data_IF_192897585323
#
_entry.id   IF_192897585323
#
_cell.length_a   1.000
_cell.length_b   1.000
_cell.length_c   1.000
_cell.angle_alpha   90.00
_cell.angle_beta   90.00
_cell.angle_gamma   90.00
#
_symmetry.space_group_name_H-M   'P 1'
#
loop_
_entity.id
_entity.type
_entity.pdbx_description
1 polymer ?
#
# COMPACT_ATOMS: atom_id res chain seq x y z
N UNK A 1 21.49 -5.63 -33.67
CA UNK A 1 20.47 -5.04 -33.48
C UNK A 1 19.98 -4.84 -32.08
N UNK A 2 20.38 -3.40 -31.36
CA UNK A 2 20.08 -3.50 -30.15
C UNK A 2 18.64 -3.91 -29.24
N UNK A 3 18.98 -4.53 -28.36
CA UNK A 3 17.50 -5.07 -27.70
C UNK A 3 17.02 -4.09 -27.15
N UNK A 4 17.58 -3.29 -26.35
CA UNK A 4 17.17 -1.84 -25.67
C UNK A 4 16.32 -0.86 -26.58
N UNK A 5 16.48 -1.06 -28.04
CA UNK A 5 15.68 0.14 -29.01
C UNK A 5 14.42 -1.16 -29.29
N UNK A 6 14.83 -1.93 -29.51
CA UNK A 6 13.59 -2.82 -29.83
C UNK A 6 12.49 -3.15 -28.75
N UNK A 7 12.90 -3.31 -27.74
CA UNK A 7 11.68 -3.25 -26.59
C UNK A 7 11.10 -2.12 -26.84
N UNK A 8 12.07 -0.80 -26.57
CA UNK A 8 11.16 0.63 -26.92
C UNK A 8 10.27 0.49 -27.42
N UNK A 9 10.76 0.13 -29.19
CA UNK A 9 9.73 0.53 -29.74
C UNK A 9 8.10 0.20 -30.58
N UNK A 10 8.55 -1.31 -29.52
CA UNK A 10 7.47 -2.41 -29.32
C UNK A 10 6.42 -1.64 -28.45
N UNK A 11 7.30 -1.09 -27.39
CA UNK A 11 6.48 -0.47 -26.45
C UNK A 11 5.09 0.84 -26.56
N UNK A 12 6.38 1.53 -27.54
CA UNK A 12 5.45 2.73 -28.25
C UNK A 12 4.24 2.13 -29.01
N UNK A 13 4.47 1.30 -30.01
CA UNK A 13 3.61 0.80 -30.89
C UNK A 13 2.51 0.20 -30.35
N UNK A 14 2.91 -0.34 -29.42
CA UNK A 14 1.45 -1.27 -28.81
C UNK A 14 0.79 -0.15 -27.97
N UNK A 15 1.05 0.68 -27.04
CA UNK A 15 0.26 1.95 -26.51
C UNK A 15 -0.13 2.52 -27.23
N UNK A 16 0.84 3.31 -28.49
CA UNK A 16 0.04 4.03 -29.25
C UNK A 16 -1.69 3.83 -29.85
N UNK A 17 -1.38 2.30 -29.87
CA UNK A 17 -2.69 1.37 -30.31
C UNK A 17 -3.73 1.65 -29.62
N UNK A 18 -3.52 1.15 -28.36
CA UNK A 18 -4.14 1.06 -27.17
C UNK A 18 -4.83 2.46 -26.77
N UNK A 19 -3.80 3.31 -26.83
CA UNK A 19 -4.41 5.12 -26.47
C UNK A 19 -4.90 5.68 -27.52
N UNK A 20 -5.34 5.29 -28.70
CA UNK A 20 -5.83 5.96 -29.60
C UNK A 20 -7.11 6.19 -29.38
N UNK A 21 -7.18 7.39 -29.63
CA UNK A 21 -8.85 8.40 -29.58
C UNK A 21 -9.00 9.32 -27.77
N UNK A 22 -7.77 9.14 -27.26
CA UNK A 22 -7.30 9.47 -26.11
C UNK A 22 -6.69 11.21 -26.22
N UNK A 23 -7.46 12.21 -25.31
CA UNK A 23 -6.87 13.43 -25.59
C UNK A 23 -5.99 13.66 -24.30
N UNK A 24 -5.11 14.82 -24.41
CA UNK A 24 -4.06 14.99 -23.77
C UNK A 24 -4.33 15.21 -22.28
N UNK A 25 -5.29 15.68 -22.19
CA UNK A 25 -5.75 15.34 -20.69
C UNK A 25 -6.26 14.47 -19.74
N UNK A 26 -6.18 13.22 -20.98
CA UNK A 26 -5.87 11.72 -20.21
C UNK A 26 -4.82 11.12 -20.44
N UNK A 27 -3.87 11.03 -21.73
CA UNK A 27 -2.62 11.19 -21.75
C UNK A 27 -1.70 11.55 -20.17
N UNK A 28 -1.81 12.38 -19.95
CA UNK A 28 -1.06 13.32 -19.18
C UNK A 28 -1.45 12.47 -17.68
N UNK A 29 -2.79 12.21 -17.73
CA UNK A 29 -2.70 11.61 -16.24
C UNK A 29 -2.61 9.88 -16.52
N UNK A 30 -2.70 9.37 -17.65
CA UNK A 30 -1.99 7.74 -17.99
C UNK A 30 -0.55 7.91 -17.58
N UNK A 31 0.31 8.64 -17.92
CA UNK A 31 1.42 8.54 -17.81
C UNK A 31 1.95 8.91 -16.49
N UNK A 32 1.18 9.94 -15.88
CA UNK A 32 1.72 10.11 -14.51
C UNK A 32 1.37 8.95 -13.74
N UNK A 33 0.42 7.89 -13.51
CA UNK A 33 -0.25 6.97 -12.95
C UNK A 33 0.76 5.55 -13.40
N UNK A 34 1.72 5.88 -14.56
CA UNK A 34 2.68 4.62 -14.92
C UNK A 34 3.67 5.20 -13.51
N UNK A 35 4.15 6.34 -13.84
CA UNK A 35 5.30 6.77 -13.18
C UNK A 35 5.29 6.71 -11.91
N UNK A 36 3.90 6.91 -11.44
CA UNK A 36 4.00 6.73 -10.12
C UNK A 36 3.86 4.77 -9.40
N UNK A 37 3.39 4.19 -10.18
CA UNK A 37 4.00 2.66 -9.87
C UNK A 37 5.53 2.17 -10.32
N UNK A 38 5.68 2.97 -11.43
CA UNK A 38 7.15 2.64 -11.51
C UNK A 38 8.28 3.19 -10.04
N UNK A 39 8.09 4.69 -9.57
CA UNK A 39 8.64 5.10 -8.66
C UNK A 39 8.95 4.41 -7.41
N UNK A 40 7.46 3.79 -7.18
CA UNK A 40 6.82 2.91 -6.00
C UNK A 40 7.96 1.49 -5.97
N UNK A 41 8.02 0.95 -7.45
CA UNK A 41 8.58 -0.27 -7.37
C UNK A 41 10.38 0.07 -7.35
N UNK A 42 10.69 0.96 -7.92
CA UNK A 42 11.98 1.59 -7.98
C UNK A 42 12.87 1.83 -6.29
N UNK A 43 11.69 2.01 -5.31
CA UNK A 43 11.66 2.46 -4.49
C UNK A 43 11.93 1.03 -3.04
N UNK A 44 10.72 0.08 -3.90
CA UNK A 44 10.90 -1.02 -3.51
C UNK A 44 12.72 -2.30 -3.49
N UNK A 45 12.86 -1.65 -4.77
CA UNK A 45 14.07 -2.57 -4.96
C UNK A 45 15.61 -2.10 -3.89
N UNK A 46 15.51 -1.03 -3.04
CA UNK A 46 15.85 -1.27 -1.53
C UNK A 46 16.28 -2.60 -1.07
N UNK A 47 15.07 -3.65 -0.95
CA UNK A 47 15.11 -4.57 0.03
C UNK A 47 15.52 -5.82 -1.29
N UNK A 48 16.10 -6.81 -1.15
CA UNK A 48 16.20 -7.78 -1.63
C UNK A 48 15.38 -8.74 -1.93
N UNK A 49 15.48 -9.57 -3.22
CA UNK A 49 14.32 -10.55 -3.35
C UNK A 49 13.48 -10.55 -4.75
N UNK A 50 12.38 -11.60 -4.72
CA UNK A 50 12.13 -11.39 -6.09
C UNK A 50 10.64 -10.37 -5.66
N UNK A 51 9.96 -9.65 -6.50
CA UNK A 51 9.26 -8.71 -6.20
C UNK A 51 7.61 -9.31 -6.41
N UNK A 52 6.80 -9.22 -5.49
CA UNK A 52 5.57 -9.89 -5.28
C UNK A 52 4.73 -8.13 -5.31
N UNK A 53 3.99 -7.89 -6.76
CA UNK A 53 2.77 -7.11 -6.77
C UNK A 53 1.75 -7.45 -6.26
N UNK A 54 1.21 -6.74 -5.03
CA UNK A 54 0.20 -6.57 -4.21
C UNK A 54 -1.24 -6.19 -4.59
N UNK A 55 -1.97 -5.92 -5.57
CA UNK A 55 -3.06 -5.22 -6.22
C UNK A 55 -3.90 -4.45 -5.41
N UNK A 56 -4.25 -3.06 -5.33
CA UNK A 56 -5.49 -2.80 -4.12
C UNK A 56 -6.81 -3.40 -4.91
N UNK A 57 -7.85 -3.72 -4.79
CA UNK A 57 -8.87 -4.06 -5.40
C UNK A 57 -9.28 -2.86 -6.59
N UNK A 58 -9.11 -1.54 -6.08
CA UNK A 58 -9.23 -1.07 -6.85
C UNK A 58 -8.98 -0.86 -8.33
N UNK A 59 -7.47 -1.57 -8.20
CA UNK A 59 -7.24 -2.34 -9.50
C UNK A 59 -7.95 -3.44 -10.12
N UNK A 60 -8.42 -4.04 -9.25
CA UNK A 60 -9.07 -5.10 -9.66
C UNK A 60 -10.63 -4.81 -10.45
N UNK A 61 -10.88 -3.69 -9.78
CA UNK A 61 -11.92 -3.08 -10.06
C UNK A 61 -11.91 -2.36 -11.79
N UNK A 62 -10.75 -1.77 -11.98
CA UNK A 62 -9.96 -1.30 -13.66
C UNK A 62 -9.98 -2.46 -14.71
N UNK A 63 -9.62 -3.35 -13.97
CA UNK A 63 -9.68 -4.53 -15.02
C UNK A 63 -10.75 -5.25 -15.14
N UNK A 64 -12.31 -5.26 -14.05
CA UNK A 64 -13.28 -5.96 -14.23
C UNK A 64 -14.38 -4.92 -14.65
N UNK A 65 -13.91 -3.45 -14.96
CA UNK A 65 -14.91 -3.14 -15.20
C UNK A 65 -14.56 -1.51 -16.26
N UNK A 66 -13.57 -2.58 -17.10
CA UNK A 66 -12.71 -2.05 -18.60
C UNK A 66 -13.51 -0.86 -19.48
N UNK A 67 -14.83 -1.88 -19.76
CA UNK A 67 -15.92 -1.05 -20.22
C UNK A 67 -16.23 0.41 -20.28
N UNK A 68 -15.64 1.20 -18.94
CA UNK A 68 -15.93 2.62 -18.47
C UNK A 68 -14.64 3.11 -18.82
N UNK A 69 -14.69 3.91 -19.34
CA UNK A 69 -13.37 5.18 -19.71
C UNK A 69 -12.39 5.25 -18.79
N UNK A 70 -12.82 5.62 -17.89
CA UNK A 70 -12.32 6.18 -16.66
C UNK A 70 -11.32 4.54 -15.92
N UNK A 71 -12.20 3.71 -15.79
CA UNK A 71 -11.42 2.45 -15.51
C UNK A 71 -10.60 2.20 -16.48
N UNK A 72 -11.04 2.02 -17.18
CA UNK A 72 -9.61 1.59 -18.71
C UNK A 72 -8.83 2.35 -18.68
N UNK A 73 -8.79 3.93 -18.59
CA UNK A 73 -7.57 4.41 -18.61
C UNK A 73 -6.48 3.92 -17.16
N UNK A 74 -7.06 3.77 -15.89
CA UNK A 74 -6.48 3.86 -15.28
C UNK A 74 -5.66 2.41 -15.65
N UNK A 75 -6.31 1.28 -16.12
CA UNK A 75 -5.80 -0.42 -15.90
C UNK A 75 -4.54 -0.44 -17.30
N UNK A 76 -5.13 0.74 -18.23
CA UNK A 76 -4.10 1.03 -19.36
C UNK A 76 -2.10 1.82 -18.30
N UNK A 77 -3.03 2.43 -17.49
CA UNK A 77 -1.49 3.01 -16.70
C UNK A 77 -1.23 1.42 -16.01
N UNK A 78 -1.51 0.52 -15.35
CA UNK A 78 -1.20 -0.90 -14.71
C UNK A 78 -0.68 -1.49 -15.88
N UNK A 79 -1.43 -1.82 -17.13
CA UNK A 79 -0.62 -3.20 -17.89
C UNK A 79 0.55 -1.70 -18.36
N UNK A 80 0.96 -0.60 -18.63
CA UNK A 80 2.13 0.16 -18.93
C UNK A 80 3.13 -0.59 -17.82
N UNK A 81 2.62 -0.43 -16.36
CA UNK A 81 4.06 -0.26 -15.54
C UNK A 81 4.02 -2.49 -15.58
N UNK A 82 3.15 -3.02 -15.89
CA UNK A 82 3.15 -4.58 -15.89
C UNK A 82 4.00 -4.68 -16.82
N UNK A 83 4.21 -3.43 -18.30
CA UNK A 83 5.54 -4.20 -19.01
C UNK A 83 6.79 -3.15 -18.38
N UNK A 84 7.05 -2.38 -17.33
CA UNK A 84 7.95 -2.53 -16.79
C UNK A 84 8.92 -3.12 -16.08
N UNK A 85 7.83 -3.63 -15.46
CA UNK A 85 8.03 -4.57 -14.21
C UNK A 85 8.56 -5.86 -15.06
N UNK A 86 8.30 -6.32 -15.98
CA UNK A 86 8.63 -7.91 -17.13
C UNK A 86 9.50 -7.27 -18.03
N UNK A 87 9.94 -6.32 -18.36
CA UNK A 87 11.10 -6.11 -19.25
C UNK A 87 11.85 -4.89 -19.20
N UNK A 88 11.67 -4.10 -18.56
CA UNK A 88 12.91 -3.45 -17.85
C UNK A 88 13.38 -3.27 -16.45
N UNK A 89 12.77 -4.21 -15.70
CA UNK A 89 13.26 -4.31 -14.46
C UNK A 89 13.91 -5.76 -14.48
N UNK A 90 15.06 -5.80 -13.91
CA UNK A 90 16.20 -6.75 -13.78
C UNK A 90 15.86 -8.06 -12.77
N UNK A 91 14.49 -7.30 -11.91
CA UNK A 91 13.91 -8.04 -10.96
C UNK A 91 13.43 -9.24 -11.32
N UNK A 92 13.19 -10.16 -10.67
CA UNK A 92 11.76 -11.09 -11.45
C UNK A 92 10.05 -10.69 -10.34
N UNK A 93 9.26 -10.27 -11.20
CA UNK A 93 8.11 -9.99 -10.83
C UNK A 93 7.13 -10.86 -10.98
N UNK A 94 6.45 -11.06 -9.93
CA UNK A 94 4.96 -11.68 -10.59
C UNK A 94 3.90 -10.49 -9.60
N UNK A 95 2.59 -11.10 -10.12
CA UNK A 95 1.14 -10.49 -9.61
C UNK A 95 1.06 -11.76 -8.56
N UNK A 96 0.66 -11.17 -7.52
CA UNK A 96 0.18 -11.65 -5.63
C UNK A 96 -1.31 -11.17 -5.34
N UNK A 97 -1.93 -12.37 -5.38
CA UNK A 97 -3.39 -12.28 -5.15
C UNK A 97 -3.03 -12.95 -3.84
N UNK A 98 -3.88 -11.92 -2.71
CA UNK A 98 -4.42 -12.02 -1.39
C UNK A 98 -5.63 -12.59 -1.35
N UNK A 99 -5.75 -13.42 -0.20
CA UNK A 99 -7.07 -13.94 0.16
C UNK A 99 -8.32 -12.78 0.51
N UNK A 100 -7.82 -11.74 1.15
CA UNK A 100 -8.84 -10.51 0.71
C UNK A 100 -9.45 -10.00 -0.59
N UNK A 101 -8.73 -9.72 -1.23
CA UNK A 101 -8.57 -9.55 -2.64
C UNK A 101 -9.80 -10.39 -3.39
N UNK A 102 -9.41 -12.06 -3.11
CA UNK A 102 -10.58 -12.43 -3.55
C UNK A 102 -12.05 -12.73 -2.97
N UNK A 103 -11.81 -12.62 -1.58
CA UNK A 103 -13.28 -11.74 -1.13
C UNK A 103 -13.84 -10.96 -1.23
N UNK A 104 -13.61 -9.59 -2.17
CA UNK A 104 -14.22 -8.52 -2.14
C UNK A 104 -14.66 -8.86 -3.47
N UNK A 105 -13.36 -9.28 -4.10
CA UNK A 105 -13.86 -9.79 -5.54
C UNK A 105 -14.85 -10.72 -5.83
N UNK A 106 -15.33 -11.57 -4.97
CA UNK A 106 -16.83 -12.63 -4.78
C UNK A 106 -17.82 -11.08 -4.21
N UNK A 107 -17.76 -10.17 -3.79
CA UNK A 107 -18.77 -9.43 -3.12
C UNK A 107 -18.76 -9.18 -1.70
N UNK A 108 -17.66 -10.10 -1.10
CA UNK A 108 -17.62 -10.32 0.50
C UNK A 108 -18.53 -11.08 1.15
N UNK A 109 -19.04 -12.81 0.17
CA UNK A 109 -19.85 -13.33 0.58
C UNK A 109 -18.60 -14.61 0.95
N UNK A 110 -19.19 -15.23 1.91
CA UNK A 110 -18.46 -16.54 1.91
C UNK A 110 -18.71 -17.73 0.80
N UNK A 111 -17.90 -18.75 0.67
CA UNK A 111 -17.43 -19.61 -0.29
C UNK A 111 -16.82 -20.87 -0.03
N UNK A 112 -17.79 -21.93 -0.68
CA UNK A 112 -17.47 -22.99 -0.69
C UNK A 112 -15.55 -22.96 -1.31
N UNK A 113 -14.82 -24.54 -1.11
CA UNK A 113 -13.41 -24.67 -2.31
C UNK A 113 -13.73 -24.60 -4.12
N UNK A 114 -15.50 -24.56 -4.35
CA UNK A 114 -15.20 -24.59 -5.77
C UNK A 114 -15.64 -23.40 -6.33
N UNK A 115 -16.25 -22.48 -5.26
CA UNK A 115 -16.38 -20.85 -5.48
C UNK A 115 -15.37 -20.39 -5.49
N UNK A 116 -14.26 -20.96 -4.52
CA UNK A 116 -12.62 -20.00 -4.24
C UNK A 116 -11.73 -20.43 -5.52
N UNK A 117 -12.03 -21.30 -6.08
CA UNK A 117 -11.65 -21.78 -7.59
C UNK A 117 -11.95 -21.22 -8.17
N UNK A 118 -12.97 -20.60 -8.76
CA UNK A 118 -13.71 -19.86 -9.98
C UNK A 118 -13.71 -19.13 -9.50
N UNK A 119 -13.80 -18.23 -8.53
CA UNK A 119 -13.28 -16.92 -8.00
C UNK A 119 -11.49 -16.49 -8.56
N UNK A 120 -10.79 -17.22 -8.18
CA UNK A 120 -9.14 -17.31 -8.63
C UNK A 120 -9.33 -17.40 -10.34
N UNK A 121 -10.26 -17.90 -10.63
CA UNK A 121 -9.54 -18.32 -12.20
C UNK A 121 -10.18 -17.11 -13.30
N UNK A 122 -11.82 -16.39 -12.52
CA UNK A 122 -12.08 -15.03 -12.63
C UNK A 122 -10.81 -14.36 -12.84
N UNK A 123 -10.39 -13.92 -11.57
CA UNK A 123 -9.45 -12.77 -11.33
C UNK A 123 -8.18 -13.33 -12.63
N UNK A 124 -7.77 -14.28 -12.65
CA UNK A 124 -6.21 -15.01 -13.44
C UNK A 124 -6.76 -14.51 -15.05
N UNK A 125 -8.05 -14.77 -15.26
CA UNK A 125 -8.79 -14.18 -16.69
C UNK A 125 -8.40 -12.35 -16.26
N UNK A 126 -9.10 -11.95 -15.34
CA UNK A 126 -9.19 -10.58 -15.70
C UNK A 126 -7.58 -9.67 -15.75
N UNK A 127 -6.51 -10.50 -15.27
CA UNK A 127 -4.63 -10.34 -15.39
C UNK A 127 -4.40 -10.54 -16.09
N UNK A 128 -5.00 -11.71 -17.29
CA UNK A 128 -4.07 -12.34 -18.22
C UNK A 128 -3.34 -11.31 -19.34
N UNK A 129 -3.71 -10.09 -19.76
CA UNK A 129 -3.32 -9.18 -20.19
C UNK A 129 -1.92 -8.78 -19.64
N UNK A 130 -1.85 -8.79 -18.61
CA UNK A 130 -0.22 -8.19 -17.97
C UNK A 130 0.52 -8.98 -18.04
N UNK A 131 0.37 -10.40 -18.59
CA UNK A 131 1.31 -10.93 -19.04
C UNK A 131 2.44 -11.60 -17.42
N UNK A 132 1.98 -11.32 -16.60
CA UNK A 132 3.15 -11.53 -15.19
C UNK A 132 2.55 -12.63 -14.70
N UNK A 133 3.91 -13.37 -14.33
CA UNK A 133 2.83 -14.78 -13.28
C UNK A 133 1.99 -14.29 -12.34
N UNK A 134 0.90 -14.74 -11.96
CA UNK A 134 -0.01 -14.65 -11.09
C UNK A 134 0.06 -15.82 -10.01
N UNK A 135 -0.01 -15.19 -8.78
CA UNK A 135 0.13 -16.33 -7.63
C UNK A 135 -0.55 -15.96 -6.78
N UNK A 136 -1.35 -17.29 -5.75
CA UNK A 136 -1.78 -16.60 -5.12
C UNK A 136 -1.04 -16.64 -3.87
N UNK A 137 -0.99 -16.05 -2.22
CA UNK A 137 -0.05 -15.54 -1.49
C UNK A 137 -1.28 -15.89 0.19
N UNK A 138 -0.11 -16.29 1.00
CA UNK A 138 -1.16 -16.90 2.19
C UNK A 138 -2.03 -18.26 2.15
N UNK A 139 -2.10 -18.83 0.72
CA UNK A 139 -2.88 -20.42 0.54
C UNK A 139 -2.26 -20.86 -0.20
N UNK A 140 -2.34 -22.50 -0.48
CA UNK A 140 -1.99 -22.93 -1.45
C UNK A 140 -2.90 -23.83 -1.73
N UNK A 141 -4.55 -23.86 -1.88
CA UNK A 141 -5.02 -25.00 -2.21
C UNK A 141 -6.67 -24.21 -1.92
N UNK A 142 -7.83 -24.02 -2.43
CA UNK A 142 -8.91 -23.73 -2.65
C UNK A 142 -9.83 -23.93 -1.34
N UNK A 143 -9.43 -25.22 -0.99
CA UNK A 143 -9.70 -25.17 0.60
C UNK A 143 -9.55 -24.37 1.54
N UNK A 144 -8.22 -24.28 1.17
CA UNK A 144 -7.59 -23.24 2.18
C UNK A 144 -7.91 -21.66 2.35
N UNK A 145 -8.15 -21.52 1.00
CA UNK A 145 -9.04 -19.99 0.78
C UNK A 145 -10.17 -19.88 1.36
N UNK A 146 -10.98 -21.22 1.26
CA UNK A 146 -12.50 -20.97 1.42
C UNK A 146 -12.36 -20.82 3.16
N UNK A 147 -11.58 -21.68 3.68
CA UNK A 147 -11.39 -21.31 5.45
C UNK A 147 -10.61 -19.84 5.69
N UNK A 148 -10.07 -19.48 4.88
CA UNK A 148 -9.32 -17.95 5.02
C UNK A 148 -10.55 -17.28 4.55
N UNK A 149 -11.15 -17.09 3.46
CA UNK A 149 -12.48 -16.15 3.40
C UNK A 149 -13.23 -16.34 4.39
N UNK A 150 -13.62 -17.42 5.37
CA UNK A 150 -14.59 -17.33 6.66
C UNK A 150 -14.06 -16.67 7.74
N UNK A 151 -12.53 -16.29 8.02
CA UNK A 151 -11.93 -15.76 9.05
C UNK A 151 -12.01 -14.38 8.95
N UNK A 152 -11.80 -14.00 7.47
CA UNK A 152 -11.97 -12.69 6.80
C UNK A 152 -13.10 -12.45 7.39
N UNK A 153 -14.65 -12.77 6.89
CA UNK A 153 -15.87 -12.58 6.71
C UNK A 153 -16.00 -12.27 8.59
N UNK A 154 -15.85 -13.36 9.34
CA UNK A 154 -15.86 -13.06 10.51
C UNK A 154 -15.34 -11.66 11.35
N UNK A 155 -13.74 -11.98 10.47
CA UNK A 155 -12.75 -10.29 11.19
C UNK A 155 -13.78 -9.37 11.47
N UNK A 156 -14.17 -8.78 9.58
CA UNK A 156 -14.53 -7.78 8.85
C UNK A 156 -16.30 -7.43 9.88
N UNK A 157 -16.96 -8.32 10.49
CA UNK A 157 -17.84 -8.21 11.65
C UNK A 157 -17.26 -7.55 12.93
N UNK A 158 -16.66 -8.15 13.25
CA UNK A 158 -16.09 -7.74 14.79
C UNK A 158 -15.35 -6.15 14.31
N UNK A 159 -14.98 -6.04 13.50
CA UNK A 159 -14.43 -4.90 13.19
C UNK A 159 -15.00 -3.87 12.63
N UNK A 160 -16.29 -3.97 12.09
CA UNK A 160 -17.74 -2.99 11.88
C UNK A 160 -18.14 -2.65 12.73
N UNK A 161 -18.40 -3.66 14.26
CA UNK A 161 -18.94 -3.47 15.49
C UNK A 161 -17.69 -2.67 16.08
N UNK A 162 -16.57 -2.75 16.37
CA UNK A 162 -15.93 -1.41 16.62
C UNK A 162 -15.86 -0.23 15.75
N UNK A 163 -15.60 -0.07 14.68
CA UNK A 163 -15.65 1.38 14.14
C UNK A 163 -17.11 2.05 14.75
N UNK A 164 -18.40 1.31 14.72
CA UNK A 164 -19.30 1.56 14.60
C UNK A 164 -19.72 2.23 16.10
N UNK A 165 -19.15 1.23 17.60
CA UNK A 165 -18.95 1.45 18.76
C UNK A 165 -18.04 3.25 18.99
N UNK A 166 -17.24 3.23 18.20
CA UNK A 166 -16.72 4.27 18.10
C UNK A 166 -17.43 5.81 17.58
N UNK A 167 -18.69 5.39 16.69
CA UNK A 167 -19.59 6.59 17.12
C UNK A 167 -21.08 6.83 18.09
N UNK A 168 -20.85 6.09 18.77
CA UNK A 168 -22.08 5.89 19.92
C UNK A 168 -21.67 6.95 21.40
N UNK A 169 -20.27 6.99 21.87
CA UNK A 169 -19.67 8.25 22.29
C UNK A 169 -19.47 9.09 21.94
N UNK A 170 -19.49 10.63 22.51
CA UNK A 170 -18.81 11.60 22.50
C UNK A 170 -17.48 11.11 22.81
N UNK A 171 -15.95 12.21 22.28
CA UNK A 171 -14.73 12.01 22.22
C UNK A 171 -14.07 13.56 22.44
N UNK A 172 -15.33 14.50 22.91
CA UNK A 172 -14.80 15.66 23.31
C UNK A 172 -14.10 15.60 24.79
N UNK A 173 -13.07 15.93 24.78
CA UNK A 173 -12.35 15.88 25.91
C UNK A 173 -11.10 16.88 26.49
N UNK A 174 -11.52 17.33 27.65
CA UNK A 174 -10.37 19.01 28.32
C UNK A 174 -8.69 18.10 27.59
N UNK A 175 -8.40 18.76 27.12
CA UNK A 175 -6.53 18.45 27.26
C UNK A 175 -6.03 19.37 28.01
N UNK A 176 -6.30 19.68 29.18
CA UNK A 176 -5.66 20.42 29.88
C UNK A 176 -5.92 20.19 31.28
N UNK A 177 -4.80 19.45 32.13
CA UNK A 177 -4.75 18.95 33.93
C UNK A 177 -4.08 19.78 34.23
N UNK A 178 -4.43 21.49 34.81
CA UNK A 178 -3.61 21.81 35.33
C UNK A 178 -2.18 22.57 34.45
N UNK A 179 -0.92 22.22 34.51
CA UNK A 179 -0.06 22.33 33.58
C UNK A 179 0.62 21.75 32.54
N UNK A 180 0.23 20.76 32.80
CA UNK A 180 -0.28 19.08 32.09
C UNK A 180 -0.54 19.07 30.65
N UNK A 181 0.02 18.91 29.44
CA UNK A 181 -1.48 18.76 28.37
C UNK A 181 -0.98 16.98 28.42
N UNK A 182 -2.20 17.16 27.82
CA UNK A 182 -2.73 15.41 27.53
C UNK A 182 -2.56 15.22 26.11
N UNK A 183 -2.16 14.39 25.44
CA UNK A 183 -1.65 13.90 24.51
C UNK A 183 -2.94 12.94 23.90
N UNK A 184 -3.55 13.54 22.67
CA UNK A 184 -4.53 12.50 21.88
C UNK A 184 -4.11 11.02 21.33
N UNK A 185 -2.99 11.29 21.02
CA UNK A 185 -2.66 9.60 20.40
C UNK A 185 -2.36 8.54 21.73
N UNK A 186 -1.81 9.05 22.79
CA UNK A 186 -1.75 8.62 24.51
C UNK A 186 -3.10 8.09 24.56
N UNK A 187 -3.70 9.09 24.64
CA UNK A 187 -5.36 8.83 25.32
C UNK A 187 -6.19 7.98 23.97
N UNK A 188 -6.38 7.89 22.44
CA UNK A 188 -6.51 6.66 21.91
C UNK A 188 -5.65 5.35 21.96
N UNK A 189 -4.88 5.30 22.23
CA UNK A 189 -4.18 4.21 22.72
C UNK A 189 -4.67 3.52 24.03
N UNK A 190 -4.85 4.19 24.76
CA UNK A 190 -5.66 3.53 26.66
C UNK A 190 -7.02 3.40 25.92
N UNK A 191 -7.54 4.36 25.13
CA UNK A 191 -8.84 3.69 25.16
C UNK A 191 -9.19 2.78 23.81
N UNK A 192 -8.84 2.30 22.89
CA UNK A 192 -8.39 1.24 22.17
C UNK A 192 -8.29 -0.30 22.65
N UNK A 193 -8.89 -1.11 22.48
CA UNK A 193 -9.26 -2.55 22.78
C UNK A 193 -7.91 -2.96 23.04
N UNK A 194 -6.93 -3.22 24.41
CA UNK A 194 -6.32 -3.94 24.40
C UNK A 194 -5.72 -4.95 23.71
N UNK A 195 -6.88 -6.09 23.67
CA UNK A 195 -6.77 -7.34 23.17
C UNK A 195 -7.48 -7.42 21.80
N UNK A 196 -7.50 -7.51 20.71
CA UNK A 196 -8.47 -8.17 19.77
C UNK A 196 -8.25 -9.87 19.14
N UNK A 197 -9.34 -10.34 19.44
CA UNK A 197 -9.48 -11.60 18.89
C UNK A 197 -10.01 -11.78 17.53
N UNK A 198 -8.87 -11.93 16.22
CA UNK A 198 -8.77 -12.10 15.08
C UNK A 198 -8.03 -13.42 14.24
N UNK A 199 -8.81 -13.64 13.60
CA UNK A 199 -8.69 -15.02 12.91
C UNK A 199 -7.60 -14.72 11.42
N UNK A 200 -7.76 -13.76 10.70
CA UNK A 200 -7.19 -13.79 9.37
C UNK A 200 -5.87 -12.14 10.00
N UNK A 201 -6.89 -10.97 10.41
CA UNK A 201 -6.08 -9.66 9.93
C UNK A 201 -5.46 -9.73 11.27
N UNK A 202 -4.17 -9.42 11.29
CA UNK A 202 -2.99 -9.19 12.58
C UNK A 202 -3.69 -7.87 13.53
N UNK A 203 -3.62 -8.62 14.58
CA UNK A 203 -4.64 -7.40 15.84
C UNK A 203 -4.08 -6.16 15.91
N UNK A 204 -2.26 -6.04 15.80
CA UNK A 204 -2.16 -4.50 15.63
C UNK A 204 -2.37 -3.87 14.98
N UNK A 205 -2.28 -4.34 13.35
CA UNK A 205 -2.68 -3.53 12.64
C UNK A 205 -4.22 -2.89 12.61
N UNK A 206 -4.71 -3.62 12.96
CA UNK A 206 -6.86 -3.29 13.16
C UNK A 206 -6.51 -2.64 14.54
N UNK A 207 -5.74 -2.53 15.56
CA UNK A 207 -5.72 -1.48 16.85
C UNK A 207 -5.35 -0.46 16.20
N UNK A 208 -4.02 -0.15 15.37
CA UNK A 208 -3.67 0.82 15.12
C UNK A 208 -4.65 1.99 13.94
N UNK A 209 -4.96 1.23 13.21
CA UNK A 209 -6.44 1.95 12.78
C UNK A 209 -7.43 2.82 13.65
N UNK A 210 -7.82 1.82 14.22
CA UNK A 210 -8.52 2.25 15.58
C UNK A 210 -8.15 3.15 16.18
N UNK A 211 -6.71 3.44 16.81
CA UNK A 211 -6.11 4.26 17.59
C UNK A 211 -5.98 5.62 17.07
N UNK A 212 -5.65 5.27 15.27
CA UNK A 212 -5.61 7.02 14.26
C UNK A 212 -7.31 7.41 14.26
N UNK A 213 -8.04 6.45 14.44
CA UNK A 213 -9.57 6.61 14.03
C UNK A 213 -9.90 7.20 15.69
N UNK A 214 -9.90 6.93 16.77
CA UNK A 214 -9.81 7.59 18.03
C UNK A 214 -9.25 9.24 18.38
N UNK A 215 -7.93 8.84 17.54
CA UNK A 215 -7.12 10.24 18.07
C UNK A 215 -7.81 11.27 17.30
N UNK A 216 -8.50 11.24 16.02
CA UNK A 216 -9.05 12.22 15.08
C UNK A 216 -10.23 12.52 15.92
N UNK A 217 -11.05 11.94 16.15
CA UNK A 217 -12.04 12.06 17.24
C UNK A 217 -12.08 12.96 17.94
N UNK A 218 -11.22 12.50 18.87
CA UNK A 218 -10.51 13.51 20.07
C UNK A 218 -10.40 14.67 19.78
N UNK A 219 -9.39 14.65 19.00
CA UNK A 219 -8.89 16.29 18.22
C UNK A 219 -10.13 17.14 17.60
N UNK A 220 -10.95 16.61 16.88
CA UNK A 220 -11.99 17.31 16.22
C UNK A 220 -12.97 17.72 17.49
N UNK A 221 -13.64 16.85 18.22
CA UNK A 221 -14.42 16.54 19.12
C UNK A 221 -14.33 18.29 20.45
N UNK A 222 -13.11 17.71 20.61
CA UNK A 222 -12.27 18.71 21.61
C UNK A 222 -12.21 19.92 21.62
N UNK A 223 -11.93 20.22 20.01
CA UNK A 223 -11.08 21.56 19.45
C UNK A 223 -12.95 22.50 19.25
N UNK A 224 -14.10 21.69 18.45
CA UNK A 224 -15.55 22.28 17.88
C UNK A 224 -16.64 22.41 19.52
N UNK A 225 -16.35 21.21 20.43
CA UNK A 225 -17.16 21.52 22.05
C UNK A 225 -16.92 22.30 22.50
N UNK A 226 -15.40 21.95 22.42
CA UNK A 226 -14.66 22.61 24.16
C UNK A 226 -13.60 23.79 24.08
N UNK A 227 -13.27 23.67 22.77
CA UNK A 227 -12.65 24.70 22.55
C UNK A 227 -11.00 24.63 22.77
N UNK A 228 -11.08 23.77 22.70
CA UNK A 228 -9.64 23.07 23.40
C UNK A 228 -8.57 23.10 21.71
N UNK A 229 -7.32 23.12 22.07
CA UNK A 229 -6.33 23.61 21.18
C UNK A 229 -5.71 22.22 21.41
N UNK A 230 -5.83 20.99 20.54
CA UNK A 230 -5.17 19.94 20.53
C UNK A 230 -3.71 20.05 19.72
N UNK A 231 -2.95 19.06 20.54
CA UNK A 231 -1.59 18.81 19.72
C UNK A 231 -2.23 17.87 17.93
N UNK A 232 -1.61 18.52 17.14
CA UNK A 232 -2.32 17.81 15.84
C UNK A 232 -2.11 16.01 15.88
N UNK A 233 -3.00 15.86 15.01
CA UNK A 233 -1.97 14.54 14.89
C UNK A 233 -1.18 14.65 13.26
N UNK A 234 0.06 13.67 13.41
CA UNK A 234 0.46 13.44 11.86
C UNK A 234 0.09 13.23 10.41
N UNK A 235 0.97 13.27 9.48
CA UNK A 235 0.11 13.35 8.61
C UNK A 235 -0.56 11.34 8.76
N UNK A 236 0.77 10.35 9.01
CA UNK A 236 0.33 9.25 8.96
C UNK A 236 -0.80 8.74 9.74
N UNK A 237 -0.98 9.63 10.71
CA UNK A 237 -2.58 8.98 11.60
C UNK A 237 -3.85 9.67 11.12
N UNK A 238 -3.71 10.75 10.70
CA UNK A 238 -4.91 11.56 9.61
C UNK A 238 -5.20 10.66 8.46
N UNK A 239 -4.04 10.09 7.59
CA UNK A 239 -4.18 9.52 6.27
C UNK A 239 -4.94 7.85 6.86
N UNK A 240 -4.43 6.99 7.92
CA UNK A 240 -4.34 5.97 8.21
C UNK A 240 -6.17 5.84 9.25
N UNK A 241 -6.81 7.32 9.88
CA UNK A 241 -7.76 7.31 10.23
C UNK A 241 -9.07 7.15 9.04
N UNK A 242 -8.76 7.19 8.18
CA UNK A 242 -9.47 7.94 6.46
C UNK A 242 -10.23 5.99 6.09
N UNK A 243 -8.88 5.40 6.18
CA UNK A 243 -8.72 3.94 5.32
C UNK A 243 -9.85 3.05 5.77
N UNK A 244 -10.67 3.61 6.80
CA UNK A 244 -11.47 2.42 7.07
C UNK A 244 -12.38 2.96 7.98
N UNK A 245 -13.63 3.03 7.21
CA UNK A 245 -15.10 3.72 7.57
C UNK A 245 -16.14 2.64 7.45
N UNK A 246 -17.24 2.75 8.53
CA UNK A 246 -18.64 2.24 7.75
C UNK A 246 -19.22 2.68 6.63
N UNK A 247 -19.12 1.97 5.59
CA UNK A 247 -20.07 1.91 4.09
C UNK A 247 -21.81 2.75 4.38
N UNK A 248 -22.17 4.12 4.25
CA UNK A 248 -23.06 4.77 4.60
C UNK A 248 -24.28 4.48 3.80
N UNK A 249 -23.81 3.83 2.89
CA UNK A 249 -24.93 3.03 1.61
C UNK A 249 -25.12 1.58 2.38
N UNK A 250 -24.14 0.77 2.63
CA UNK A 250 -23.92 -0.86 2.42
C UNK A 250 -23.75 -1.33 3.87
N UNK A 251 -23.85 -0.27 5.36
CA UNK A 251 -23.31 -0.98 6.44
C UNK A 251 -22.63 -1.78 6.82
N UNK A 252 -21.37 -1.95 6.02
CA UNK A 252 -20.05 -3.02 6.04
C UNK A 252 -18.93 -1.97 6.16
N UNK A 253 -18.01 -2.00 6.87
CA UNK A 253 -16.70 -1.84 6.72
C UNK A 253 -16.26 -1.40 5.33
N UNK A 254 -16.30 -0.90 5.28
CA UNK A 254 -14.97 -0.54 3.63
C UNK A 254 -13.25 -0.03 4.47
N UNK A 255 -12.92 -0.62 3.60
CA UNK A 255 -11.02 -0.40 3.91
C UNK A 255 -10.41 -1.58 4.27
N UNK A 256 -10.94 -3.08 4.02
CA UNK A 256 -10.42 -3.94 4.56
C UNK A 256 -9.28 -4.76 3.30
N UNK A 257 -9.28 -4.27 2.33
CA UNK A 257 -8.08 -4.52 1.13
C UNK A 257 -7.04 -3.73 1.53
N UNK A 258 -7.49 -2.62 2.42
CA UNK A 258 -6.15 -1.25 2.81
C UNK A 258 -5.48 -1.99 3.84
N UNK A 259 -5.92 -2.49 5.07
CA UNK A 259 -5.40 -3.53 5.55
C UNK A 259 -4.64 -4.52 5.60
N UNK A 260 -5.39 -5.14 4.35
CA UNK A 260 -4.46 -6.55 4.11
C UNK A 260 -3.34 -5.94 3.46
N UNK A 261 -3.15 -4.99 2.46
CA UNK A 261 -2.44 -4.32 2.34
C UNK A 261 -0.77 -3.80 2.97
N UNK A 262 -1.42 -3.30 4.18
CA UNK A 262 -0.58 -2.41 5.13
C UNK A 262 0.22 -4.09 5.93
N UNK A 263 -0.64 -4.50 6.38
CA UNK A 263 -0.11 -6.11 6.97
C UNK A 263 0.83 -6.96 6.33
N UNK A 264 0.20 -6.92 4.76
CA UNK A 264 1.02 -8.04 3.66
C UNK A 264 2.21 -7.08 3.43
N UNK A 265 2.27 -5.90 3.21
CA UNK A 265 2.93 -5.14 2.61
C UNK A 265 3.57 -4.38 3.30
N UNK A 266 4.22 -4.67 4.48
CA UNK A 266 4.83 -3.77 5.54
C UNK A 266 6.22 -4.10 5.04
N UNK A 267 7.04 -2.58 4.45
CA UNK A 267 8.74 -2.72 4.03
C UNK A 267 9.26 -2.88 5.24
N UNK A 268 9.14 -2.36 6.55
CA UNK A 268 10.34 -2.57 7.46
C UNK A 268 9.96 -4.05 8.11
N UNK A 269 9.15 -4.49 8.01
CA UNK A 269 9.07 -5.66 9.00
C UNK A 269 9.84 -6.67 7.80
N UNK A 270 9.41 -6.33 6.54
CA UNK A 270 10.46 -7.60 5.51
C UNK A 270 11.89 -6.94 5.58
N UNK A 271 12.27 -5.67 6.01
CA UNK A 271 13.69 -5.37 5.96
C UNK A 271 14.15 -6.32 6.97
N UNK A 272 13.52 -5.84 8.57
CA UNK A 272 13.93 -7.15 9.68
C UNK A 272 13.83 -8.55 9.57
N UNK A 273 13.11 -9.25 8.91
CA UNK A 273 13.03 -10.59 8.55
C UNK A 273 12.98 -10.91 6.83
N UNK A 274 14.03 -10.60 6.42
CA UNK A 274 14.65 -10.52 5.28
C UNK A 274 14.02 -11.79 4.01
N UNK A 275 13.32 -11.50 3.31
CA UNK A 275 12.43 -13.26 2.45
C UNK A 275 13.46 -12.78 1.48
N UNK A 276 13.72 -13.93 0.58
CA UNK A 276 13.74 -13.85 -0.82
C UNK A 276 12.68 -13.32 -1.45
N UNK A 277 11.59 -12.62 -1.27
CA UNK A 277 10.36 -12.21 -1.79
C UNK A 277 9.87 -10.90 -0.89
N UNK A 278 10.07 -9.61 -2.18
CA UNK A 278 9.62 -8.55 -1.36
C UNK A 278 7.85 -8.35 -1.82
N UNK A 279 7.27 -8.23 -0.86
CA UNK A 279 5.82 -7.90 -1.18
C UNK A 279 5.54 -6.47 -1.23
N UNK A 280 5.25 -5.83 -2.07
CA UNK A 280 4.66 -4.61 -2.37
C UNK A 280 3.56 -4.31 -3.18
N UNK A 281 2.81 -3.35 -2.12
CA UNK A 281 1.15 -2.77 -2.57
C UNK A 281 1.34 -2.14 -3.54
N UNK A 282 0.20 -2.22 -4.58
CA UNK A 282 -0.24 -1.42 -5.66
C UNK A 282 -1.81 -0.65 -5.54
N UNK A 283 -1.17 0.78 -5.75
CA UNK A 283 -2.62 1.44 -5.65
C UNK A 283 -2.46 2.70 -6.12
N UNK A 284 -3.84 3.54 -7.26
CA UNK A 284 -3.94 4.39 -7.38
C UNK A 284 -4.05 5.63 -6.34
N UNK A 285 -4.69 5.06 -5.14
CA UNK A 285 -5.15 5.43 -4.03
C UNK A 285 -4.22 6.52 -3.72
N UNK A 286 -3.74 7.81 -3.73
CA UNK A 286 -3.06 8.63 -2.92
C UNK A 286 -2.63 8.79 -1.56
N UNK A 287 -3.69 8.48 -0.93
CA UNK A 287 -3.89 8.42 0.91
C UNK A 287 -3.21 6.68 1.24
N UNK A 288 -3.69 5.93 0.69
CA UNK A 288 -3.73 4.46 0.94
C UNK A 288 -1.86 4.06 0.56
N UNK A 289 -1.59 5.03 -0.85
CA UNK A 289 0.07 4.93 -0.64
C UNK A 289 0.84 5.71 0.06
N UNK A 290 0.34 6.82 0.06
CA UNK A 290 1.15 7.48 1.21
C UNK A 290 1.46 6.92 2.82
N UNK A 291 0.29 6.42 2.92
CA UNK A 291 0.15 5.51 4.76
C UNK A 291 1.78 4.14 4.09
N UNK A 292 1.05 3.80 2.87
CA UNK A 292 2.12 2.25 3.00
C UNK A 292 3.37 2.90 2.89
N UNK A 293 3.95 4.07 2.06
CA UNK A 293 5.18 4.76 2.15
C UNK A 293 6.16 5.43 3.77
N UNK A 294 4.66 5.62 4.60
CA UNK A 294 5.20 6.14 5.77
C UNK A 294 5.20 5.56 6.55
N UNK A 295 4.23 3.81 6.65
CA UNK A 295 5.42 2.58 7.31
C UNK A 295 6.61 1.79 7.23
N UNK A 296 6.72 2.33 5.95
CA UNK A 296 7.93 1.69 5.40
C UNK A 296 9.03 2.50 5.69
N UNK A 297 9.00 3.03 6.77
CA UNK A 297 10.45 4.07 6.59
C UNK A 297 11.15 3.87 7.76
N UNK A 298 12.42 3.16 7.42
CA UNK A 298 13.57 2.51 7.81
C UNK A 298 14.61 3.78 9.07
N UNK A 299 14.42 3.75 9.98
CA UNK A 299 14.90 4.70 11.18
C UNK A 299 15.97 3.57 11.42
N UNK A 300 17.18 3.54 11.19
CA UNK A 300 18.78 3.02 12.42
C UNK A 300 18.86 4.10 13.06
N UNK A 301 18.10 4.05 14.35
CA UNK A 301 18.72 4.36 15.23
C UNK A 301 19.90 4.07 16.58
N UNK A 302 21.10 4.70 16.14
CA UNK A 302 21.88 4.74 17.03
C UNK A 302 21.41 5.58 18.62
N UNK A 303 22.04 4.83 19.79
CA UNK A 303 21.42 5.31 21.07
C UNK A 303 22.39 5.53 21.74
N UNK A 304 22.84 6.24 22.89
CA UNK A 304 23.98 6.84 23.59
C UNK A 304 23.49 6.90 24.81
N UNK A 305 24.67 5.95 25.44
CA UNK A 305 24.24 5.78 27.04
C UNK A 305 25.26 7.09 27.59
N UNK A 306 24.54 7.65 28.74
CA UNK A 306 25.02 8.94 29.68
C UNK A 306 25.97 8.42 30.48
N UNK A 307 27.09 8.26 31.15
CA UNK A 307 27.40 8.64 31.94
C UNK A 307 28.61 6.66 31.94
N UNK A 308 28.97 6.14 30.62
CA UNK A 308 29.82 5.17 30.34
C UNK A 308 31.11 5.95 30.06
N UNK A 309 32.09 5.17 30.16
CA UNK A 309 33.52 5.73 29.68
C UNK A 309 33.81 5.56 28.43
N UNK A 310 32.63 5.38 27.52
CA UNK A 310 32.54 5.43 26.13
C UNK A 310 31.49 6.47 25.40
N UNK A 311 30.98 7.06 26.31
CA UNK A 311 29.79 7.64 25.65
C UNK A 311 30.31 8.81 24.66
N UNK A 312 31.82 9.52 24.42
CA UNK A 312 32.13 10.15 23.52
C UNK A 312 32.21 9.34 22.20
N UNK A 313 32.65 8.21 21.62
CA UNK A 313 32.63 7.53 20.96
C UNK A 313 30.87 7.22 20.50
N UNK A 314 30.12 6.77 21.44
CA UNK A 314 29.20 6.79 21.16
C UNK A 314 28.28 8.18 20.12
N UNK A 315 28.59 8.85 20.96
CA UNK A 315 28.64 10.74 20.08
C UNK A 315 28.71 10.57 19.12
N UNK A 316 30.30 10.46 18.85
CA UNK A 316 30.71 10.32 17.35
C UNK A 316 30.27 9.12 16.29
N UNK A 317 30.17 8.44 16.40
CA UNK A 317 29.24 7.04 15.74
C UNK A 317 28.06 7.30 15.40
N UNK A 318 26.94 8.09 16.39
CA UNK A 318 25.81 8.89 16.13
C UNK A 318 25.57 10.06 15.17
N UNK A 319 26.56 10.95 15.24
CA UNK A 319 26.95 12.05 14.08
C UNK A 319 27.31 11.28 13.33
N UNK A 320 28.57 11.04 13.07
CA UNK A 320 28.76 9.79 11.59
C UNK A 320 27.74 9.32 10.59
N UNK A 321 26.96 8.53 11.44
CA UNK A 321 25.35 8.01 10.91
C UNK A 321 24.61 8.83 10.17
N UNK A 322 24.44 10.00 11.17
CA UNK A 322 23.63 11.22 10.78
C UNK A 322 24.03 11.92 9.05
N UNK A 323 25.30 11.90 10.08
CA UNK A 323 26.25 12.73 8.87
C UNK A 323 26.41 12.22 7.31
N UNK A 324 26.24 10.66 7.28
CA UNK A 324 26.82 9.58 6.75
C UNK A 324 25.60 8.57 6.17
N UNK A 325 24.63 8.91 5.85
CA UNK A 325 23.42 7.85 5.51
C UNK A 325 23.50 6.73 4.58
N UNK A 326 24.15 7.16 3.65
CA UNK A 326 24.89 6.26 2.21
C UNK A 326 25.47 5.31 2.60
N UNK A 327 26.65 5.55 3.22
CA UNK A 327 27.49 4.43 3.95
C UNK A 327 26.76 3.70 5.11
N UNK A 328 25.80 3.77 5.56
CA UNK A 328 24.73 2.64 6.58
C UNK A 328 23.75 2.17 5.60
N UNK A 329 23.36 2.67 4.41
CA UNK A 329 22.43 1.96 3.80
C UNK A 329 23.07 1.63 1.93
N UNK A 330 24.48 1.30 2.20
CA UNK A 330 25.14 0.96 0.61
C UNK A 330 24.75 0.39 -0.17
N UNK A 331 23.97 -0.47 0.62
CA UNK A 331 23.98 -2.51 -0.53
C UNK A 331 22.31 -1.81 -0.98
N UNK A 332 21.51 -0.96 -0.30
CA UNK A 332 19.72 -0.46 -0.44
C UNK A 332 19.95 0.30 -1.67
N UNK A 333 21.33 1.44 -1.86
CA UNK A 333 21.38 2.50 -2.23
C UNK A 333 22.06 1.72 -3.91
N UNK A 334 22.73 0.27 -3.63
CA UNK A 334 23.53 -0.18 -4.90
C UNK A 334 22.31 -0.29 -5.54
N UNK A 335 21.31 -1.17 -4.57
CA UNK A 335 20.30 -1.28 -5.59
C UNK A 335 19.22 -0.85 -6.37
N UNK A 336 19.37 0.38 -5.76
CA UNK A 336 17.98 1.15 -6.48
C UNK A 336 19.14 2.09 -7.59
N UNK A 337 20.44 2.19 -7.49
CA UNK A 337 21.14 2.59 -8.82
C UNK A 337 20.95 1.60 -9.69
N UNK A 338 21.10 0.71 -9.39
CA UNK A 338 21.13 -0.91 -10.83
C UNK A 338 20.03 -0.75 -11.21
N UNK A 339 18.68 0.10 -10.94
CA UNK A 339 17.67 0.03 -11.78
C UNK A 339 16.83 1.65 -11.69
N UNK A 340 17.33 2.41 -11.39
CA UNK A 340 16.96 3.85 -12.14
C UNK A 340 17.44 3.86 -13.44
N UNK A 341 18.29 3.83 -14.27
CA UNK A 341 18.67 4.16 -16.10
C UNK A 341 17.62 3.37 -16.43
N UNK A 342 17.19 2.15 -15.93
CA UNK A 342 15.79 0.96 -16.78
C UNK A 342 14.36 1.94 -16.47
N UNK A 343 14.43 2.32 -15.34
CA UNK A 343 13.46 3.29 -15.15
C UNK A 343 12.87 4.44 -15.69
N UNK A 344 14.15 5.28 -15.39
CA UNK A 344 14.05 6.31 -16.69
C UNK A 344 14.12 6.34 -17.96
N UNK A 345 14.56 5.11 -18.82
CA UNK A 345 14.28 4.45 -19.55
C UNK A 345 12.94 4.04 -20.43
N UNK A 346 12.60 3.73 -19.45
CA UNK A 346 10.59 3.15 -19.83
C UNK A 346 9.71 4.16 -19.45
N UNK A 347 10.11 5.07 -18.71
CA UNK A 347 9.52 6.62 -18.72
C UNK A 347 9.61 7.13 -19.67
N UNK A 348 11.10 7.68 -20.39
CA UNK A 348 11.50 7.94 -21.84
C UNK A 348 10.41 7.35 -23.04
N UNK A 349 9.88 6.12 -22.96
CA UNK A 349 9.34 5.23 -24.14
C UNK A 349 8.37 5.86 -23.80
N UNK A 350 6.97 5.93 -22.29
CA UNK A 350 6.52 6.20 -22.22
C UNK A 350 5.56 7.58 -22.83
N UNK A 351 6.76 8.68 -22.37
CA UNK A 351 6.60 9.83 -23.06
C UNK A 351 6.44 10.18 -24.45
N UNK A 352 7.45 9.20 -24.74
CA UNK A 352 7.42 9.28 -26.37
C UNK A 352 5.62 8.74 -27.00
N UNK A 353 5.21 7.57 -26.32
CA UNK A 353 3.46 7.50 -26.27
C UNK A 353 2.77 9.03 -26.64
N UNK A 354 2.94 9.31 -25.69
CA UNK A 354 2.61 10.97 -25.65
C UNK A 354 2.65 11.77 -26.74
N UNK A 355 3.99 12.01 -27.01
CA UNK A 355 4.50 12.65 -27.75
C UNK A 355 3.62 12.16 -29.11
N UNK A 356 3.75 11.12 -29.59
CA UNK A 356 3.38 10.42 -30.83
C UNK A 356 1.71 10.59 -31.13
N UNK A 357 0.87 10.70 -30.23
CA UNK A 357 -0.53 10.65 -30.38
C UNK A 357 -0.81 11.67 -29.82
N UNK A 358 -0.22 13.00 -29.55
CA UNK A 358 -0.40 14.12 -29.66
C UNK A 358 -0.04 15.31 -30.70
N UNK A 359 0.52 14.37 -31.82
CA UNK A 359 0.46 15.11 -33.41
C UNK A 359 -0.25 14.57 -34.36
#
# INVERSE_FOLDING_TARGET
MDYSRNRHDAFVEEFAERLDGYGIDELQPWYARAEWLVNGYVYATQLEGDIFLVPDNNIVQDFKHRDKEKRNLLRLSYLAFSRFAKHWSPRASRLAISPVIVYEHIGRQLTNPVGARVAMESLFHHFGELDLPIHGIGYQSPKELSELIKAIHGDAAVMAQLVRDLDTRSWAMKLRRGNLRLIPSALADEAAPKTLSLSYFDPWYVRRALCCQIEQRIIQQSREQLGEEPLGADEYSKTMAELNTISSRQNFLTGLGDLDLLQTCDLRLQHQNPNQRVMLGQTFDQALSNVLRLSSRLVRGTHVEFGQPDTERQIASMIETILRPSQVFQAEQSRLDEVAPSAASFLDAALDVCRRLMK
#
